data_IF_433753970159
#
_entry.id   IF_433753970159
#
_cell.length_a   1.000
_cell.length_b   1.000
_cell.length_c   1.000
_cell.angle_alpha   90.00
_cell.angle_beta   90.00
_cell.angle_gamma   90.00
#
_symmetry.space_group_name_H-M   'P 1'
#
loop_
_entity.id
_entity.type
_entity.pdbx_description
1 polymer ?
#
# COMPACT_ATOMS: atom_id res chain seq x y z
N UNK A 1 -6.57 19.19 -10.71
CA UNK A 1 -5.67 18.09 -9.67
C UNK A 1 -6.55 17.98 -8.51
N UNK A 2 -7.21 16.60 -7.85
CA UNK A 2 -7.69 15.94 -7.20
C UNK A 2 -6.92 15.57 -5.74
N UNK A 3 -8.22 15.72 -4.47
CA UNK A 3 -7.49 15.08 -3.60
C UNK A 3 -6.69 13.14 -4.00
N UNK A 4 -6.02 13.14 -2.82
CA UNK A 4 -5.02 11.81 -2.93
C UNK A 4 -6.39 10.71 -2.93
N UNK A 5 -7.34 10.47 -2.66
CA UNK A 5 -8.33 9.10 -2.66
C UNK A 5 -9.36 9.27 -4.15
N UNK A 6 -9.56 10.47 -4.56
CA UNK A 6 -10.19 10.78 -6.00
C UNK A 6 -9.08 10.37 -7.40
N UNK A 7 -7.89 10.95 -6.85
CA UNK A 7 -6.77 10.45 -7.48
C UNK A 7 -6.85 8.86 -7.74
N UNK A 8 -6.78 8.03 -7.23
CA UNK A 8 -6.73 6.78 -7.21
C UNK A 8 -7.66 6.08 -7.64
N UNK A 9 -9.07 6.93 -8.09
CA UNK A 9 -10.04 6.70 -8.47
C UNK A 9 -10.34 6.93 -9.98
N UNK A 10 -9.33 7.75 -10.38
CA UNK A 10 -8.83 8.85 -11.87
C UNK A 10 -7.48 7.39 -12.07
N UNK A 11 -7.16 6.92 -10.84
CA UNK A 11 -6.44 5.74 -11.88
C UNK A 11 -6.57 4.13 -11.89
N UNK A 12 -8.03 4.49 -11.94
CA UNK A 12 -9.20 3.18 -11.67
C UNK A 12 -8.38 2.01 -11.07
N UNK A 13 -8.18 2.33 -10.14
CA UNK A 13 -7.53 1.17 -8.62
C UNK A 13 -8.80 1.41 -7.75
N UNK A 14 -10.06 1.19 -8.50
CA UNK A 14 -11.47 0.49 -7.65
C UNK A 14 -11.54 -0.44 -6.79
N UNK A 15 -10.84 -1.01 -6.89
CA UNK A 15 -10.60 -2.30 -5.81
C UNK A 15 -9.72 -1.79 -4.47
N UNK A 16 -9.05 -1.33 -4.61
CA UNK A 16 -8.45 -0.59 -3.51
C UNK A 16 -8.61 1.26 -2.84
N UNK A 17 -9.72 1.41 -3.26
CA UNK A 17 -10.55 2.37 -3.29
C UNK A 17 -11.49 1.89 -1.94
N UNK A 18 -12.31 0.49 -2.50
CA UNK A 18 -12.95 0.25 -1.58
C UNK A 18 -12.52 -0.63 -0.24
N UNK A 19 -11.30 -0.61 -0.40
CA UNK A 19 -10.62 -1.24 1.00
C UNK A 19 -10.27 0.27 1.77
N UNK A 20 -10.22 1.03 1.05
CA UNK A 20 -10.25 2.61 1.89
C UNK A 20 -11.49 2.70 2.33
N UNK A 21 -12.61 2.45 1.90
CA UNK A 21 -13.96 2.96 2.36
C UNK A 21 -14.61 2.13 3.34
N UNK A 22 -13.97 0.57 2.88
CA UNK A 22 -14.51 -0.17 4.16
C UNK A 22 -13.32 0.01 5.45
N UNK A 23 -12.25 0.31 5.56
CA UNK A 23 -11.26 0.70 6.66
C UNK A 23 -11.56 2.24 7.57
N UNK A 24 -12.78 2.74 6.81
CA UNK A 24 -12.89 4.04 7.15
C UNK A 24 -12.13 4.97 7.10
N UNK A 25 -11.25 4.78 6.16
CA UNK A 25 -10.14 6.11 5.93
C UNK A 25 -10.71 7.19 5.11
N UNK A 26 -11.60 7.16 3.95
CA UNK A 26 -11.47 8.00 3.01
C UNK A 26 -11.72 9.49 3.71
N UNK A 27 -12.39 9.38 4.49
CA UNK A 27 -12.52 11.25 4.97
C UNK A 27 -11.46 11.51 5.94
N UNK A 28 -10.33 10.89 6.35
CA UNK A 28 -9.61 11.23 6.99
C UNK A 28 -8.19 11.40 5.64
N UNK A 29 -7.90 10.51 4.34
CA UNK A 29 -7.33 10.42 3.80
C UNK A 29 -7.38 11.93 2.61
N UNK A 30 -8.84 12.56 2.60
CA UNK A 30 -9.01 13.84 1.70
C UNK A 30 -8.46 14.77 2.21
N UNK A 31 -8.77 14.83 4.14
CA UNK A 31 -8.48 16.13 5.08
C UNK A 31 -6.82 16.30 5.22
N UNK A 32 -6.20 15.04 5.28
CA UNK A 32 -4.67 15.50 5.97
C UNK A 32 -3.57 14.82 4.59
N UNK A 33 -2.35 15.21 4.72
CA UNK A 33 -1.60 14.90 3.94
C UNK A 33 -1.10 13.67 3.94
N UNK A 34 -1.03 12.88 2.72
CA UNK A 34 -0.75 11.05 2.62
C UNK A 34 0.14 10.73 1.53
N UNK A 35 0.78 9.63 1.62
CA UNK A 35 1.27 9.10 0.81
C UNK A 35 0.67 7.82 0.45
N UNK A 36 0.14 7.31 -0.47
CA UNK A 36 -0.41 6.09 -0.93
C UNK A 36 -0.18 5.39 -1.98
N UNK A 37 0.68 4.09 -1.59
CA UNK A 37 1.26 2.97 -2.61
C UNK A 37 -0.19 2.10 -2.74
N UNK A 38 -0.60 1.97 -3.90
CA UNK A 38 -2.07 1.53 -4.56
C UNK A 38 -1.76 0.51 -5.29
N UNK A 39 -2.18 -1.14 -5.14
CA UNK A 39 -1.94 -2.04 -5.65
C UNK A 39 -2.68 -1.90 -7.26
N UNK A 40 -2.67 -2.96 -8.06
CA UNK A 40 -3.68 -2.75 -9.23
C UNK A 40 -5.14 -3.69 -8.96
N UNK A 41 -6.15 -3.98 -9.75
CA UNK A 41 -7.06 -4.51 -9.28
C UNK A 41 -6.76 -5.70 -9.23
N UNK A 42 -5.91 -6.04 -10.50
CA UNK A 42 -5.89 -7.50 -10.59
C UNK A 42 -4.83 -8.44 -9.44
N UNK A 43 -3.49 -7.18 -9.44
CA UNK A 43 -2.86 -7.57 -7.20
C UNK A 43 -3.80 -7.76 -6.37
N UNK A 44 -4.89 -6.84 -6.39
CA UNK A 44 -6.05 -7.48 -5.10
C UNK A 44 -6.53 -8.35 -5.05
N UNK A 45 -6.92 -8.59 -6.34
CA UNK A 45 -8.02 -9.97 -6.80
C UNK A 45 -7.38 -11.42 -6.27
N UNK A 46 -5.89 -11.29 -6.94
CA UNK A 46 -4.88 -11.90 -6.83
C UNK A 46 -4.40 -12.38 -5.64
N UNK A 47 -4.55 -11.55 -4.79
CA UNK A 47 -4.24 -11.37 -3.03
C UNK A 47 -5.38 -12.01 -2.74
N UNK A 48 -6.76 -11.70 -2.83
CA UNK A 48 -8.07 -11.95 -2.23
C UNK A 48 -8.18 -13.65 -2.55
N UNK A 49 -7.99 -14.34 -3.67
CA UNK A 49 -7.95 -15.41 -3.77
C UNK A 49 -6.82 -16.36 -3.26
N UNK A 50 -6.05 -16.07 -3.31
CA UNK A 50 -4.64 -16.36 -2.49
C UNK A 50 -4.83 -16.82 -0.78
N UNK A 51 -5.59 -15.72 -0.29
CA UNK A 51 -6.50 -15.74 0.64
C UNK A 51 -7.53 -16.57 1.42
N UNK A 52 -8.43 -16.72 0.44
CA UNK A 52 -9.36 -17.41 0.66
C UNK A 52 -9.41 -18.59 0.36
N UNK A 53 -7.92 -19.12 -0.22
CA UNK A 53 -7.57 -20.73 -0.08
C UNK A 53 -7.02 -21.13 1.34
N UNK A 54 -6.49 -20.12 2.12
CA UNK A 54 -6.36 -20.62 3.56
C UNK A 54 -7.42 -20.80 4.06
N UNK A 55 -7.93 -21.95 4.44
CA UNK A 55 -9.09 -22.05 5.10
C UNK A 55 -9.61 -21.09 6.56
N UNK A 56 -8.80 -20.75 7.03
CA UNK A 56 -8.74 -19.61 8.43
C UNK A 56 -10.01 -18.61 8.14
N UNK A 57 -9.18 -17.93 6.95
CA UNK A 57 -10.23 -16.57 6.55
C UNK A 57 -11.33 -16.94 5.74
N UNK A 58 -11.65 -17.39 5.53
CA UNK A 58 -12.76 -18.18 4.67
C UNK A 58 -13.98 -18.34 5.67
N UNK A 59 -13.68 -18.51 7.23
CA UNK A 59 -14.59 -19.50 7.96
C UNK A 59 -15.13 -17.73 9.11
N UNK A 60 -14.51 -16.81 9.06
CA UNK A 60 -14.40 -15.69 9.91
C UNK A 60 -14.65 -13.78 9.13
N UNK A 61 -15.58 -13.67 8.84
CA UNK A 61 -15.74 -12.47 7.85
C UNK A 61 -15.27 -11.03 8.82
N UNK A 62 -15.45 -11.44 9.71
CA UNK A 62 -14.85 -10.04 11.18
C UNK A 62 -13.25 -10.27 10.91
N UNK A 63 -12.56 -11.13 10.85
CA UNK A 63 -11.07 -11.40 11.24
C UNK A 63 -10.38 -10.88 9.85
N UNK A 64 -11.37 -11.02 8.26
CA UNK A 64 -11.23 -10.90 7.08
C UNK A 64 -11.01 -9.15 7.04
N UNK A 65 -11.95 -8.48 7.70
CA UNK A 65 -12.42 -7.09 7.61
C UNK A 65 -11.22 -6.32 8.44
N UNK A 66 -10.85 -6.85 8.80
CA UNK A 66 -10.05 -6.40 10.47
C UNK A 66 -8.21 -6.76 9.75
N UNK A 67 -8.10 -7.73 8.79
CA UNK A 67 -7.00 -7.91 8.12
C UNK A 67 -6.50 -6.86 6.83
N UNK A 68 -7.97 -6.66 6.29
CA UNK A 68 -8.07 -5.71 4.97
C UNK A 68 -7.99 -4.64 5.92
N UNK A 69 -8.23 -3.76 6.88
CA UNK A 69 -8.03 -2.50 7.21
C UNK A 69 -7.40 -2.23 7.74
N UNK A 70 -5.73 -3.57 8.11
CA UNK A 70 -4.51 -3.41 8.94
C UNK A 70 -3.90 -3.58 7.17
N UNK A 71 -4.11 -4.06 6.23
CA UNK A 71 -3.57 -4.21 4.76
C UNK A 71 -3.59 -2.52 4.35
N UNK A 72 -5.03 -2.05 4.53
CA UNK A 72 -4.86 -0.78 3.88
C UNK A 72 -4.21 0.02 4.28
N UNK A 73 -4.09 0.39 5.53
CA UNK A 73 -3.33 0.83 6.62
C UNK A 73 -2.04 1.11 6.39
N UNK A 74 -1.15 -0.28 6.14
CA UNK A 74 0.47 -0.29 5.39
C UNK A 74 0.54 -0.11 4.11
N UNK A 75 -0.61 0.42 3.74
CA UNK A 75 0.13 0.89 2.99
C UNK A 75 -0.11 2.32 2.25
N UNK A 76 -0.39 2.90 3.10
CA UNK A 76 -0.41 4.55 3.54
C UNK A 76 0.72 5.08 4.20
N UNK A 77 1.07 6.42 3.85
CA UNK A 77 2.55 6.94 5.08
C UNK A 77 1.89 8.43 5.14
N UNK A 78 1.93 9.04 6.39
CA UNK A 78 1.98 10.26 6.48
C UNK A 78 2.88 10.99 5.83
N UNK A 79 2.34 12.00 5.42
CA UNK A 79 3.25 13.23 4.58
C UNK A 79 3.48 13.19 2.80
N UNK A 80 4.44 13.89 1.99
CA UNK A 80 4.55 13.77 0.67
C UNK A 80 5.95 13.03 0.32
N UNK A 81 5.97 11.37 -0.10
CA UNK A 81 7.23 10.56 -0.14
C UNK A 81 7.40 10.76 -1.27
N UNK A 82 8.41 11.73 -2.28
CA UNK A 82 8.34 11.48 -3.34
C UNK A 82 9.07 10.37 -3.58
N UNK A 83 9.11 9.45 -4.31
CA UNK A 83 10.00 8.08 -4.72
C UNK A 83 11.59 8.60 -4.99
N UNK A 84 11.95 9.87 -5.92
CA UNK A 84 12.78 10.17 -6.03
C UNK A 84 13.76 10.75 -5.47
N UNK A 85 13.48 11.16 -3.91
CA UNK A 85 14.03 12.00 -2.98
C UNK A 85 14.43 10.55 -2.34
N UNK A 86 13.52 9.67 -1.87
CA UNK A 86 13.58 8.98 -0.61
C UNK A 86 15.03 7.84 -0.90
N UNK A 87 15.99 7.89 0.08
CA UNK A 87 17.12 6.62 0.10
C UNK A 87 16.84 5.11 -0.05
N UNK A 88 17.49 4.71 -0.44
CA UNK A 88 17.80 3.17 -0.32
C UNK A 88 17.53 2.88 0.92
N UNK A 89 17.35 1.38 1.08
CA UNK A 89 16.96 1.22 2.54
C UNK A 89 16.15 2.17 3.36
N UNK A 90 15.69 3.24 2.91
CA UNK A 90 14.78 4.08 3.61
C UNK A 90 13.55 3.45 4.42
N UNK A 91 12.81 2.97 5.88
CA UNK A 91 11.83 2.85 6.09
C UNK A 91 10.78 3.57 6.20
N UNK A 92 9.52 3.87 5.88
CA UNK A 92 8.71 4.83 5.84
C UNK A 92 7.70 4.10 7.20
N UNK A 93 7.23 4.96 8.05
CA UNK A 93 6.09 4.79 8.91
C UNK A 93 4.92 4.56 7.95
N UNK A 94 4.13 3.51 8.15
CA UNK A 94 2.42 3.46 7.81
C UNK A 94 1.61 4.27 8.79
N UNK A 95 0.52 3.90 8.34
CA UNK A 95 -0.69 4.44 9.53
C UNK A 95 -1.17 2.80 10.22
N UNK A 96 -0.62 1.63 9.85
CA UNK A 96 -0.01 0.81 10.73
C UNK A 96 0.98 0.86 12.08
N UNK A 97 1.17 0.94 12.74
CA UNK A 97 1.88 1.35 13.68
C UNK A 97 2.87 -0.24 13.73
N UNK A 98 2.36 -1.07 13.62
CA UNK A 98 3.16 -2.98 13.29
C UNK A 98 3.47 -2.83 12.07
N UNK A 99 2.97 -1.80 11.13
CA UNK A 99 4.37 -1.69 9.54
C UNK A 99 4.68 -1.22 9.20
N UNK A 100 6.18 -1.23 8.40
CA UNK A 100 6.95 -0.24 7.89
C UNK A 100 6.79 -0.46 6.09
N UNK A 101 7.04 0.43 5.53
CA UNK A 101 7.58 0.39 3.82
C UNK A 101 8.62 0.51 3.84
N UNK A 102 9.79 -0.54 3.64
CA UNK A 102 10.99 -0.56 2.95
C UNK A 102 11.05 -0.47 1.57
N UNK A 103 11.77 0.82 1.57
CA UNK A 103 12.13 1.53 0.03
C UNK A 103 13.30 0.73 -0.15
N UNK A 104 13.42 0.26 -1.38
CA UNK A 104 15.01 -0.07 -2.00
C UNK A 104 14.92 0.09 -3.33
N UNK A 105 15.95 0.68 -3.86
CA UNK A 105 16.35 1.14 -5.24
C UNK A 105 17.19 0.57 -5.97
N UNK A 106 17.29 -0.28 -6.60
CA UNK A 106 18.27 -1.11 -7.49
C UNK A 106 18.88 -0.23 -9.01
N UNK A 107 19.40 -0.22 -9.73
CA UNK A 107 20.02 0.36 -10.59
C UNK A 107 20.97 -0.98 -11.64
N UNK A 108 20.53 -1.95 -12.23
CA UNK A 108 21.18 -3.03 -12.76
C UNK A 108 21.38 -2.26 -14.31
N UNK A 109 20.09 -1.75 -14.60
CA UNK A 109 20.56 -0.97 -16.15
C UNK A 109 19.38 0.24 -16.25
N UNK A 110 18.61 0.35 -15.49
CA UNK A 110 17.02 1.35 -15.30
C UNK A 110 17.00 0.99 -14.12
N UNK A 111 16.62 2.37 -13.12
CA UNK A 111 16.22 2.35 -11.97
C UNK A 111 14.97 1.79 -11.68
N UNK A 112 14.92 0.32 -10.74
CA UNK A 112 14.10 -0.20 -10.13
C UNK A 112 13.55 0.63 -8.93
N UNK A 113 12.71 0.79 -8.12
CA UNK A 113 11.97 1.13 -6.99
C UNK A 113 11.26 0.03 -6.44
N UNK A 114 11.11 -0.61 -5.35
CA UNK A 114 10.40 -1.82 -4.64
C UNK A 114 10.00 -1.08 -3.39
N UNK A 115 9.13 -1.55 -2.75
CA UNK A 115 8.04 -0.94 -1.54
C UNK A 115 7.93 -2.41 -0.97
N UNK A 116 8.76 -2.90 0.20
CA UNK A 116 8.12 -4.71 0.63
C UNK A 116 8.94 -5.05 -0.19
N UNK A 117 9.85 -5.49 -1.44
CA UNK A 117 9.99 -6.24 -2.00
C UNK A 117 8.76 -6.46 -3.40
N UNK A 118 7.82 -5.63 -3.35
CA UNK A 118 7.13 -5.22 -4.48
C UNK A 118 7.86 -4.13 -5.52
N UNK A 119 7.59 -4.25 -7.19
CA UNK A 119 8.02 -3.12 -7.83
C UNK A 119 7.25 -2.22 -7.74
N UNK A 120 7.18 -1.14 -8.06
CA UNK A 120 6.50 0.66 -7.79
C UNK A 120 6.33 0.14 -9.29
N UNK A 121 5.21 -0.26 -10.04
CA UNK A 121 5.03 0.32 -11.40
C UNK A 121 4.64 1.61 -11.99
N UNK A 122 4.37 2.65 -10.75
CA UNK A 122 4.27 4.49 -11.82
C UNK A 122 4.34 5.02 -10.20
N UNK A 123 5.53 6.06 -10.37
CA UNK A 123 5.98 6.60 -9.59
C UNK A 123 5.13 8.24 -9.49
N UNK A 124 5.01 8.45 -8.16
CA UNK A 124 4.49 10.16 -7.90
C UNK A 124 3.59 10.69 -8.75
N UNK A 125 2.14 9.81 -8.26
CA UNK A 125 1.37 10.71 -9.14
C UNK A 125 0.92 11.73 -8.36
N UNK A 126 1.35 12.88 -8.61
CA UNK A 126 0.66 13.94 -7.56
C UNK A 126 -0.78 14.29 -7.71
N UNK A 127 -1.57 14.28 -5.96
CA UNK A 127 -2.57 15.03 -5.73
C UNK A 127 -2.26 16.38 -5.10
N UNK A 128 -3.56 16.86 -4.52
CA UNK A 128 -3.33 17.98 -3.75
C UNK A 128 -3.04 18.10 -2.77
N UNK A 129 -3.00 16.85 -2.08
CA UNK A 129 -2.81 16.50 -0.51
C UNK A 129 -2.11 14.97 -0.40
N UNK A 130 -1.57 14.46 -1.61
CA UNK A 130 -0.86 13.62 -1.60
C UNK A 130 -0.06 13.41 -2.89
N UNK A 131 0.48 12.22 -2.50
CA UNK A 131 1.09 11.30 -3.68
C UNK A 131 0.47 10.28 -3.72
N UNK A 132 0.44 9.83 -4.95
CA UNK A 132 -0.34 8.29 -5.65
C UNK A 132 0.94 7.87 -5.94
N UNK A 133 1.24 6.23 -5.56
CA UNK A 133 2.43 5.00 -6.46
C UNK A 133 1.63 4.01 -6.33
N UNK A 134 1.86 3.65 -7.58
CA UNK A 134 0.99 2.16 -8.32
C UNK A 134 2.26 1.04 -7.95
N UNK A 135 1.85 0.26 -7.17
CA UNK A 135 2.80 -1.58 -7.10
C UNK A 135 1.51 -2.14 -7.84
N UNK A 136 3.06 -3.16 -8.45
CA UNK A 136 2.58 -4.19 -9.14
C UNK A 136 1.97 -5.66 -7.95
N UNK A 137 1.39 -5.49 -6.88
CA UNK A 137 1.27 -6.19 -5.78
C UNK A 137 0.59 -5.87 -4.44
N UNK A 138 -0.14 -6.22 -3.69
CA UNK A 138 -0.41 -6.04 -2.15
C UNK A 138 0.80 -6.07 -1.31
N UNK A 139 1.28 -5.15 -0.38
CA UNK A 139 2.51 -4.92 -0.12
C UNK A 139 2.31 -5.48 1.18
N UNK A 140 2.88 -6.88 1.13
CA UNK A 140 3.78 -7.33 2.60
C UNK A 140 3.28 -6.76 3.35
N UNK A 141 3.29 -7.16 5.21
CA UNK A 141 3.60 -6.48 6.24
C UNK A 141 4.54 -7.55 7.19
N UNK A 142 5.50 -7.27 6.85
CA UNK A 142 6.62 -8.08 7.48
C UNK A 142 6.92 -7.48 9.22
N UNK A 143 6.41 -8.38 10.10
CA UNK A 143 6.06 -7.78 11.69
C UNK A 143 6.85 -8.62 12.11
N UNK A 144 8.05 -9.31 11.74
CA UNK A 144 9.19 -10.35 12.47
C UNK A 144 9.98 -10.61 11.81
N UNK A 145 11.12 -10.44 12.30
CA UNK A 145 12.51 -10.81 11.99
C UNK A 145 12.73 -12.50 11.36
N UNK A 146 13.80 -12.47 10.83
CA UNK A 146 14.48 -13.97 10.42
C UNK A 146 14.65 -14.63 11.34
N UNK A 147 15.01 -14.48 12.70
CA UNK A 147 15.39 -14.62 14.29
C UNK A 147 14.21 -15.44 14.61
N UNK A 148 12.98 -14.88 14.21
CA UNK A 148 11.60 -15.03 14.91
C UNK A 148 11.03 -15.81 13.99
N UNK A 149 11.15 -16.30 12.75
CA UNK A 149 10.47 -17.31 12.05
C UNK A 149 11.48 -18.48 11.54
N UNK A 150 12.59 -18.34 12.21
CA UNK A 150 13.63 -20.12 12.13
C UNK A 150 13.17 -21.02 13.20
#
# INVERSE_FOLDING_TARGET
MENVVDTVKSLERTKFFQWIENAGLADQLKTANYTVFTPSNEAIIDFEDETEDNEISAINPAKRLTDTASITKSHIVEGFENIDVLENEQLLKTLDDAAQIRINKYVPAHEVVTANCVPVSGKNNFATNGIVHLTSGVLPQPRKSLAEIV
#
